data_IF_681530125725
#
_entry.id   IF_681530125725
#
_cell.length_a   1.000
_cell.length_b   1.000
_cell.length_c   1.000
_cell.angle_alpha   90.00
_cell.angle_beta   90.00
_cell.angle_gamma   90.00
#
_symmetry.space_group_name_H-M   'P 1'
#
loop_
_entity.id
_entity.type
_entity.pdbx_description
1 polymer ?
#
# COMPACT_ATOMS: atom_id res chain seq x y z
N UNK A 1 100.55 -18.80 -10.94
CA UNK A 1 100.45 -19.98 -10.09
C UNK A 1 100.79 -20.13 -9.08
N UNK A 2 99.55 -19.13 -7.99
CA UNK A 2 99.75 -19.31 -6.35
C UNK A 2 98.14 -18.66 -5.99
N UNK A 3 97.99 -20.20 -5.20
CA UNK A 3 96.19 -19.22 -4.60
C UNK A 3 96.36 -18.14 -3.38
N UNK A 4 95.81 -17.05 -3.40
CA UNK A 4 95.25 -16.36 -2.33
C UNK A 4 93.30 -15.74 -2.31
N UNK A 5 92.96 -15.08 -1.65
CA UNK A 5 92.58 -15.61 -0.01
C UNK A 5 91.53 -15.29 0.03
N UNK A 6 90.64 -15.70 1.20
CA UNK A 6 89.68 -16.11 1.92
C UNK A 6 89.03 -14.88 1.91
N UNK A 7 87.63 -14.40 2.06
CA UNK A 7 86.81 -13.39 3.13
C UNK A 7 85.13 -14.42 3.03
N UNK A 8 84.95 -14.27 3.79
CA UNK A 8 83.41 -14.52 4.47
C UNK A 8 82.17 -13.60 4.07
N UNK A 9 81.02 -14.05 3.50
CA UNK A 9 80.09 -13.14 3.44
C UNK A 9 78.73 -14.01 3.40
N UNK A 10 78.36 -13.53 5.11
CA UNK A 10 76.65 -13.88 5.53
C UNK A 10 75.88 -13.70 4.32
N UNK A 11 75.02 -14.38 3.98
CA UNK A 11 74.02 -13.95 3.47
C UNK A 11 72.74 -14.52 4.25
N UNK A 12 72.03 -13.14 4.44
CA UNK A 12 70.44 -13.23 4.89
C UNK A 12 69.71 -13.73 4.24
N UNK A 13 68.91 -14.30 5.01
CA UNK A 13 67.50 -15.07 4.34
C UNK A 13 66.50 -14.23 5.01
N UNK A 14 65.73 -13.46 3.36
CA UNK A 14 64.48 -13.04 4.05
C UNK A 14 63.22 -12.74 3.45
N UNK A 15 62.68 -13.78 4.63
CA UNK A 15 61.41 -14.66 4.48
C UNK A 15 60.46 -13.67 4.23
N UNK A 16 59.82 -13.02 3.21
CA UNK A 16 58.80 -12.30 2.92
C UNK A 16 56.92 -12.99 3.17
N UNK A 17 56.88 -12.22 4.12
CA UNK A 17 55.56 -12.67 5.22
C UNK A 17 54.23 -12.47 3.83
N UNK A 18 53.68 -13.10 3.25
CA UNK A 18 52.64 -12.49 2.54
C UNK A 18 51.47 -12.70 3.55
N UNK A 19 51.20 -11.31 4.69
CA UNK A 19 50.27 -11.56 5.08
C UNK A 19 48.92 -11.36 4.29
N UNK A 20 48.16 -12.31 3.67
CA UNK A 20 46.81 -12.24 3.34
C UNK A 20 45.91 -11.95 4.19
N UNK A 21 45.42 -10.39 3.79
CA UNK A 21 44.04 -10.16 4.35
C UNK A 21 42.89 -10.92 3.44
N UNK A 22 42.85 -12.23 4.54
CA UNK A 22 41.49 -12.87 4.13
C UNK A 22 40.08 -12.37 5.21
N UNK A 23 39.91 -11.68 4.25
CA UNK A 23 37.99 -11.08 4.83
C UNK A 23 37.46 -11.69 4.87
N UNK A 24 37.15 -12.10 6.27
CA UNK A 24 36.38 -13.57 6.66
C UNK A 24 34.64 -13.09 5.99
N UNK A 25 34.64 -12.58 4.73
CA UNK A 25 32.80 -12.73 4.27
C UNK A 25 32.44 -14.22 4.66
N UNK A 26 31.28 -13.54 5.36
CA UNK A 26 30.32 -14.90 5.33
C UNK A 26 30.14 -15.35 4.09
N UNK A 27 30.00 -16.62 3.48
CA UNK A 27 28.95 -16.33 2.49
C UNK A 27 27.65 -16.04 1.99
N UNK A 28 27.31 -14.81 0.95
CA UNK A 28 26.53 -13.93 0.98
C UNK A 28 25.58 -14.87 0.46
N UNK A 29 24.35 -15.07 1.18
CA UNK A 29 22.98 -16.32 0.58
C UNK A 29 22.79 -15.77 -0.70
N UNK A 30 22.36 -16.23 -1.80
CA UNK A 30 22.16 -15.79 -3.41
C UNK A 30 20.31 -15.51 -2.81
N UNK A 31 20.29 -14.46 -3.77
CA UNK A 31 19.39 -13.88 -3.40
C UNK A 31 18.03 -14.25 -3.75
N UNK A 32 16.94 -14.55 -3.12
CA UNK A 32 15.47 -15.44 -3.61
C UNK A 32 14.25 -14.83 -4.23
N UNK A 33 14.34 -13.29 -3.95
CA UNK A 33 13.95 -12.52 -5.01
C UNK A 33 14.89 -11.98 -5.80
N UNK A 34 14.70 -11.89 -7.36
CA UNK A 34 15.09 -11.57 -8.62
C UNK A 34 14.00 -10.53 -9.22
N UNK A 35 14.16 -9.67 -10.02
CA UNK A 35 13.81 -9.33 -10.74
C UNK A 35 14.65 -8.16 -12.13
N UNK A 36 13.47 -7.24 -12.80
CA UNK A 36 13.35 -6.11 -13.68
C UNK A 36 13.12 -5.24 -13.08
N UNK A 37 13.01 -3.85 -12.58
CA UNK A 37 12.57 -2.76 -13.34
C UNK A 37 12.46 -2.14 -14.38
N UNK A 38 11.00 -1.98 -14.39
CA UNK A 38 11.15 -1.30 -15.94
C UNK A 38 9.93 0.14 -15.72
N UNK A 39 10.67 1.15 -16.51
CA UNK A 39 10.33 2.24 -17.25
C UNK A 39 9.58 2.13 -18.67
N UNK A 40 8.37 2.73 -19.24
CA UNK A 40 7.78 2.65 -20.42
C UNK A 40 8.18 1.38 -21.31
N UNK A 41 8.14 -0.16 -20.37
CA UNK A 41 8.08 -1.03 -20.93
C UNK A 41 10.16 -1.37 -21.70
N UNK A 42 10.77 -0.48 -20.74
CA UNK A 42 12.31 -0.93 -20.80
C UNK A 42 12.96 -0.97 -19.74
N UNK A 43 14.50 -1.40 -19.47
CA UNK A 43 14.86 -1.59 -18.32
C UNK A 43 15.23 -0.63 -17.81
N UNK A 44 15.49 -0.50 -16.57
CA UNK A 44 15.86 1.30 -16.02
C UNK A 44 16.59 0.67 -14.98
N UNK A 45 17.86 1.73 -14.86
CA UNK A 45 18.74 1.29 -13.86
C UNK A 45 18.66 2.40 -12.46
N UNK A 46 19.68 2.05 -11.69
CA UNK A 46 19.96 2.73 -10.26
C UNK A 46 18.59 3.07 -9.47
N UNK A 47 17.62 1.94 -9.26
CA UNK A 47 16.49 1.83 -8.27
C UNK A 47 16.90 0.73 -7.56
N UNK A 48 16.07 1.08 -6.24
CA UNK A 48 16.83 0.54 -4.93
C UNK A 48 15.14 0.00 -4.92
N UNK A 49 15.09 -1.55 -4.55
CA UNK A 49 13.91 -2.46 -3.85
C UNK A 49 14.01 -2.23 -2.53
N UNK A 50 12.97 -2.16 -2.12
CA UNK A 50 12.64 -2.05 -0.42
C UNK A 50 11.74 -2.55 -0.19
N UNK A 51 11.74 -3.64 0.96
CA UNK A 51 10.73 -4.61 1.14
C UNK A 51 10.47 -4.04 2.69
N UNK A 52 9.29 -4.26 3.34
CA UNK A 52 8.76 -4.26 4.94
C UNK A 52 7.47 -5.67 4.68
N UNK A 53 8.08 -6.32 5.89
CA UNK A 53 7.10 -7.25 6.44
C UNK A 53 5.63 -6.99 6.00
N UNK A 54 4.91 -7.50 6.11
CA UNK A 54 2.85 -7.40 6.34
C UNK A 54 2.23 -6.78 7.93
N UNK A 55 3.01 -7.58 8.47
CA UNK A 55 3.08 -7.03 9.78
C UNK A 55 3.36 -5.61 9.93
N UNK A 56 3.84 -5.18 9.37
CA UNK A 56 4.30 -3.55 9.86
C UNK A 56 3.11 -2.76 9.06
N UNK A 57 2.47 -1.93 10.14
CA UNK A 57 1.16 -1.55 10.30
C UNK A 57 1.58 -0.29 9.19
N UNK A 58 3.05 0.28 9.20
CA UNK A 58 3.38 1.33 8.71
C UNK A 58 4.77 1.52 8.57
N UNK A 59 4.45 2.07 7.08
CA UNK A 59 6.55 1.93 6.85
C UNK A 59 7.16 3.22 7.75
N UNK A 60 7.86 2.28 8.41
CA UNK A 60 8.89 3.78 8.84
C UNK A 60 9.73 4.06 7.94
N UNK A 61 11.02 4.72 8.53
CA UNK A 61 11.54 5.52 7.77
C UNK A 61 12.82 4.73 7.03
N UNK A 62 13.07 3.80 7.38
CA UNK A 62 13.98 2.88 6.58
C UNK A 62 13.17 1.62 6.66
N UNK A 63 13.57 0.83 4.80
CA UNK A 63 13.24 -0.51 5.14
C UNK A 63 13.98 -1.45 5.62
N UNK A 64 13.45 -2.58 6.12
CA UNK A 64 14.37 -2.88 6.64
C UNK A 64 15.32 -4.44 6.28
N UNK A 65 14.61 -4.46 4.55
CA UNK A 65 15.27 -5.14 3.69
C UNK A 65 15.51 -4.08 2.21
N UNK A 66 16.77 -4.02 1.05
CA UNK A 66 17.32 -3.14 0.36
C UNK A 66 17.77 -3.99 -0.65
N UNK A 67 17.46 -3.36 -1.70
CA UNK A 67 18.68 -4.33 -2.80
C UNK A 67 19.77 -3.36 -2.73
N UNK A 68 20.82 -3.57 -3.69
CA UNK A 68 21.43 -2.81 -4.28
C UNK A 68 20.66 -2.05 -5.61
N UNK A 69 20.97 -0.95 -5.81
CA UNK A 69 20.22 -0.31 -7.04
C UNK A 69 20.28 -1.18 -7.99
N UNK A 70 19.75 -1.42 -9.13
CA UNK A 70 19.40 -2.30 -10.11
C UNK A 70 20.61 -2.21 -11.13
N UNK A 71 21.32 -2.78 -11.96
CA UNK A 71 21.82 -2.79 -12.79
C UNK A 71 21.48 -2.22 -14.62
N UNK A 72 22.18 -1.81 -15.27
CA UNK A 72 22.09 -1.73 -16.35
C UNK A 72 21.25 -2.17 -17.68
N UNK A 73 21.10 -3.64 -17.46
CA UNK A 73 19.49 -4.11 -17.66
C UNK A 73 18.62 -3.88 -16.61
N UNK A 74 18.61 -3.38 -15.65
CA UNK A 74 17.29 -3.10 -14.54
C UNK A 74 17.16 -4.24 -13.76
N UNK A 75 18.42 -5.20 -13.46
CA UNK A 75 18.21 -6.47 -12.52
C UNK A 75 18.05 -5.82 -11.21
N UNK A 76 17.82 -6.48 -10.29
CA UNK A 76 18.14 -6.83 -9.14
C UNK A 76 18.05 -7.94 -8.40
N UNK A 77 18.62 -8.04 -7.35
CA UNK A 77 18.53 -8.89 -6.64
C UNK A 77 17.94 -8.69 -5.29
N UNK A 78 17.06 -9.80 -4.09
CA UNK A 78 17.17 -9.22 -2.74
C UNK A 78 17.28 -10.29 -2.16
N UNK A 79 17.89 -10.81 -1.01
CA UNK A 79 17.62 -11.75 -0.13
C UNK A 79 16.63 -11.45 0.97
N UNK A 80 15.33 -12.28 1.42
CA UNK A 80 14.59 -11.46 2.39
C UNK A 80 14.45 -13.20 2.66
N UNK A 81 13.81 -13.41 4.47
CA UNK A 81 13.73 -14.03 5.02
C UNK A 81 12.63 -14.81 4.61
N UNK A 82 12.09 -16.10 4.90
CA UNK A 82 10.37 -16.56 4.52
C UNK A 82 9.39 -15.90 5.02
N UNK A 83 8.05 -15.24 4.31
CA UNK A 83 6.96 -14.12 4.60
C UNK A 83 6.73 -13.86 3.44
N UNK A 84 5.89 -12.70 3.81
CA UNK A 84 5.09 -11.86 2.93
C UNK A 84 5.54 -10.26 2.95
N UNK A 85 6.08 -9.72 2.04
CA UNK A 85 6.60 -8.26 1.80
C UNK A 85 6.07 -7.02 0.98
N UNK A 86 5.32 -6.00 1.54
CA UNK A 86 5.37 -4.76 1.00
C UNK A 86 6.74 -4.75 -0.14
N UNK A 87 6.82 -4.63 -1.47
CA UNK A 87 7.56 -3.95 -2.42
C UNK A 87 7.72 -2.78 -3.02
N UNK A 88 8.55 -2.07 -2.98
CA UNK A 88 8.75 -0.51 -3.20
C UNK A 88 9.68 -0.35 -4.33
N UNK A 89 9.70 0.18 -5.19
CA UNK A 89 11.17 0.52 -5.82
C UNK A 89 11.41 2.08 -6.05
N UNK A 90 12.14 2.61 -5.82
CA UNK A 90 12.61 4.26 -5.82
C UNK A 90 13.96 4.33 -6.07
N UNK A 91 13.96 5.64 -6.71
CA UNK A 91 15.67 5.78 -7.56
C UNK A 91 15.42 6.66 -8.47
N UNK A 92 16.50 7.94 -8.80
CA UNK A 92 16.81 8.45 -9.90
C UNK A 92 15.16 9.01 -10.68
N UNK A 93 14.31 9.20 -9.92
CA UNK A 93 13.29 10.13 -9.95
C UNK A 93 12.31 9.32 -10.07
N UNK A 94 11.99 7.83 -10.35
CA UNK A 94 11.41 7.11 -10.54
C UNK A 94 10.55 6.36 -9.22
N UNK A 95 9.81 5.84 -9.29
CA UNK A 95 9.06 5.05 -7.81
C UNK A 95 8.09 3.83 -8.51
N UNK A 96 7.97 3.14 -7.87
CA UNK A 96 6.60 2.14 -7.93
C UNK A 96 6.42 1.65 -6.55
N UNK A 97 5.10 1.32 -5.93
CA UNK A 97 4.61 0.27 -5.19
C UNK A 97 4.07 -1.01 -5.94
N UNK A 98 4.92 -2.01 -5.99
CA UNK A 98 4.94 -3.09 -6.84
C UNK A 98 3.36 -3.80 -6.67
N UNK A 99 2.60 -3.90 -8.31
CA UNK A 99 1.02 -3.99 -8.10
C UNK A 99 0.90 -5.08 -7.94
N UNK A 100 1.54 -6.44 -7.31
CA UNK A 100 1.26 -7.56 -7.13
C UNK A 100 1.60 -7.24 -5.76
N UNK A 101 1.56 -6.68 -4.60
CA UNK A 101 1.70 -6.47 -3.59
C UNK A 101 0.53 -7.46 -2.59
N UNK A 102 0.46 -7.67 -1.53
CA UNK A 102 2.05 -8.51 -0.83
C UNK A 102 2.58 -9.68 -1.66
N UNK A 103 4.12 -9.63 -1.44
CA UNK A 103 4.48 -10.65 -2.63
C UNK A 103 4.97 -11.80 -1.30
N UNK A 104 4.60 -12.79 -1.38
CA UNK A 104 5.09 -14.01 -0.57
C UNK A 104 6.53 -14.61 -1.28
N UNK A 105 7.13 -14.62 -0.05
CA UNK A 105 8.63 -14.80 -0.60
C UNK A 105 8.86 -16.49 0.62
N UNK A 106 9.59 -17.36 -0.72
CA UNK A 106 10.23 -18.29 -0.02
C UNK A 106 11.65 -18.70 0.01
N UNK A 107 12.31 -19.39 0.48
CA UNK A 107 13.89 -19.72 0.91
C UNK A 107 14.01 -20.39 0.00
N UNK A 108 12.45 -21.59 -0.22
CA UNK A 108 13.55 -22.81 -1.08
C UNK A 108 13.04 -22.49 -2.74
N UNK A 109 12.61 -21.85 -2.80
CA UNK A 109 12.55 -20.70 -4.10
C UNK A 109 12.65 -18.99 -4.78
N UNK A 110 13.44 -19.44 -6.52
CA UNK A 110 13.63 -18.03 -6.29
C UNK A 110 12.29 -17.55 -7.25
N UNK A 111 11.74 -16.37 -6.85
CA UNK A 111 10.56 -15.63 -7.57
C UNK A 111 11.65 -14.36 -8.26
N UNK A 112 11.20 -14.64 -9.58
CA UNK A 112 11.52 -13.61 -10.44
C UNK A 112 10.30 -12.66 -10.89
N UNK A 113 10.39 -10.99 -10.74
CA UNK A 113 9.21 -10.09 -10.84
C UNK A 113 9.50 -9.15 -11.64
N UNK A 114 8.62 -8.70 -12.10
CA UNK A 114 9.12 -7.08 -13.08
C UNK A 114 8.25 -6.18 -12.23
N UNK A 115 9.12 -4.84 -12.19
CA UNK A 115 8.10 -4.12 -11.55
C UNK A 115 8.13 -3.11 -12.28
N UNK A 116 7.05 -1.92 -12.95
CA UNK A 116 6.82 -1.05 -13.59
C UNK A 116 6.86 0.53 -12.86
N UNK A 117 7.55 0.82 -13.48
CA UNK A 117 8.10 2.28 -12.39
C UNK A 117 7.34 3.42 -13.20
N UNK A 118 6.81 4.38 -12.36
CA UNK A 118 6.42 5.65 -12.76
C UNK A 118 7.76 6.68 -12.31
N UNK A 119 7.59 7.62 -13.39
CA UNK A 119 7.97 9.10 -12.62
C UNK A 119 7.57 9.96 -11.58
N UNK A 120 7.91 10.30 -10.29
CA UNK A 120 7.63 11.18 -9.59
C UNK A 120 7.40 12.84 -9.88
N UNK A 121 8.02 13.00 -11.06
CA UNK A 121 8.26 14.41 -11.36
C UNK A 121 6.61 14.71 -12.08
N UNK A 122 6.04 15.42 -12.19
CA UNK A 122 4.76 15.87 -12.58
C UNK A 122 3.80 17.00 -12.16
N UNK A 123 3.12 17.83 -12.78
CA UNK A 123 2.16 19.05 -12.67
C UNK A 123 1.57 18.67 -11.22
N UNK A 124 2.01 19.82 -10.29
CA UNK A 124 0.79 20.03 -9.20
C UNK A 124 0.03 21.09 -9.55
N UNK A 125 -1.29 20.61 -8.52
CA UNK A 125 -2.48 21.51 -9.11
C UNK A 125 -2.20 22.83 -8.65
N UNK A 126 -2.55 23.69 -9.32
CA UNK A 126 -2.45 25.31 -9.17
C UNK A 126 -3.93 25.64 -8.88
N UNK A 127 -4.27 27.05 -8.13
CA UNK A 127 -5.10 27.79 -7.93
C UNK A 127 -5.93 27.18 -6.39
N UNK A 128 -6.58 28.06 -5.79
CA UNK A 128 -7.27 28.28 -4.74
C UNK A 128 -8.38 26.53 -4.27
N UNK A 129 -7.94 25.94 -3.44
CA UNK A 129 -8.79 24.63 -2.95
C UNK A 129 -9.33 25.31 -2.39
N UNK A 130 -10.84 24.16 -2.57
CA UNK A 130 -12.07 24.61 -2.00
C UNK A 130 -12.04 23.79 -0.35
N UNK A 131 -10.90 23.20 -0.34
CA UNK A 131 -10.77 22.39 1.05
C UNK A 131 -10.13 23.74 2.10
N UNK A 132 -10.52 23.53 3.56
CA UNK A 132 -9.87 24.01 4.20
C UNK A 132 -8.36 23.55 4.76
N UNK A 133 -8.23 21.71 4.76
CA UNK A 133 -7.66 21.10 5.51
C UNK A 133 -7.52 19.55 4.57
N UNK A 134 -6.69 19.51 3.79
CA UNK A 134 -6.00 18.11 3.04
C UNK A 134 -5.59 18.21 2.05
N UNK A 135 -5.76 17.22 0.76
CA UNK A 135 -4.86 16.75 -0.22
C UNK A 135 -5.86 17.32 -1.26
N UNK A 136 -5.17 18.38 -2.63
CA UNK A 136 -5.04 18.49 -3.52
C UNK A 136 -4.50 17.95 -4.69
N UNK A 137 -5.01 17.15 -5.96
CA UNK A 137 -4.01 15.95 -6.45
C UNK A 137 -4.27 15.82 -7.90
N UNK A 138 -3.08 16.47 -8.85
CA UNK A 138 -3.40 16.07 -10.13
C UNK A 138 -2.74 14.89 -10.09
N UNK A 139 -4.22 14.10 -11.42
CA UNK A 139 -3.83 12.86 -11.37
C UNK A 139 -3.44 12.47 -12.70
N UNK A 140 -2.31 11.63 -13.18
CA UNK A 140 -1.85 12.11 -14.63
C UNK A 140 -1.58 10.05 -14.79
N UNK A 141 -1.96 9.75 -16.28
CA UNK A 141 -0.95 8.61 -16.76
C UNK A 141 0.12 8.92 -17.96
N UNK A 142 1.03 8.53 -17.79
CA UNK A 142 2.00 8.79 -18.82
C UNK A 142 2.39 10.68 -19.36
N UNK A 143 2.27 11.10 -17.93
CA UNK A 143 2.39 12.68 -18.00
C UNK A 143 0.95 13.23 -18.80
N UNK A 144 0.08 12.74 -18.48
CA UNK A 144 -1.18 13.64 -19.19
C UNK A 144 -2.18 13.33 -18.05
N UNK A 145 -3.07 14.30 -17.93
CA UNK A 145 -3.91 14.49 -16.98
C UNK A 145 -4.84 12.99 -16.84
N UNK A 146 -5.71 12.73 -15.93
CA UNK A 146 -6.17 11.19 -15.67
C UNK A 146 -7.80 11.72 -15.13
N UNK A 147 -8.71 11.98 -16.30
CA UNK A 147 -10.22 11.75 -15.72
C UNK A 147 -10.88 10.60 -15.26
N UNK A 148 -11.73 10.63 -14.67
CA UNK A 148 -12.24 10.01 -14.18
C UNK A 148 -12.16 8.43 -13.40
N UNK A 149 -10.44 9.27 -12.81
CA UNK A 149 -9.98 8.50 -11.91
C UNK A 149 -10.62 8.58 -10.05
N UNK A 150 -10.52 7.66 -9.05
CA UNK A 150 -10.56 7.86 -7.62
C UNK A 150 -9.41 7.94 -7.20
N UNK A 151 -9.28 8.77 -6.10
CA UNK A 151 -8.27 8.95 -4.96
C UNK A 151 -8.51 8.29 -3.92
N UNK A 152 -7.98 7.77 -3.05
CA UNK A 152 -8.20 6.97 -1.71
C UNK A 152 -7.13 7.24 -1.11
N UNK A 153 -7.59 7.90 0.53
CA UNK A 153 -6.61 7.39 1.72
C UNK A 153 -7.27 6.80 2.61
N UNK A 154 -5.92 6.11 2.99
CA UNK A 154 -5.91 5.10 4.19
C UNK A 154 -5.52 5.64 5.07
N UNK A 155 -5.51 4.70 6.23
CA UNK A 155 -5.12 5.73 7.43
C UNK A 155 -3.52 4.77 7.83
N UNK A 156 -3.37 3.39 7.00
CA UNK A 156 -2.63 2.58 7.81
C UNK A 156 -2.56 1.56 6.49
N UNK A 157 -1.32 1.10 6.57
CA UNK A 157 -1.22 -0.46 5.94
C UNK A 157 -2.06 -1.92 5.79
N UNK A 158 -2.74 -2.02 6.96
CA UNK A 158 -3.16 -3.31 8.07
C UNK A 158 -4.68 -3.55 6.72
N UNK A 159 -5.17 -2.93 5.88
CA UNK A 159 -6.00 -3.14 4.84
C UNK A 159 -5.35 -3.63 2.99
N UNK A 160 -3.88 -3.73 3.34
CA UNK A 160 -3.00 -4.07 2.17
C UNK A 160 -3.69 -2.61 0.78
N UNK A 161 -4.01 -1.69 1.46
CA UNK A 161 -4.31 -0.62 1.10
C UNK A 161 -5.02 -1.37 -0.30
N UNK A 162 -6.33 -1.98 -0.06
CA UNK A 162 -7.20 -2.41 -0.77
C UNK A 162 -8.79 -2.15 -0.31
N UNK A 163 -9.78 -2.29 -0.89
CA UNK A 163 -11.34 -1.98 -0.93
C UNK A 163 -11.23 -0.24 -0.64
N UNK A 164 -12.13 0.25 0.12
CA UNK A 164 -12.34 1.49 0.20
C UNK A 164 -11.93 2.66 0.85
N UNK A 165 -10.89 2.39 1.32
CA UNK A 165 -10.11 3.30 2.12
C UNK A 165 -11.35 4.08 3.19
N UNK A 166 -10.37 5.21 4.11
CA UNK A 166 -11.12 6.30 4.97
C UNK A 166 -11.57 6.95 4.29
N UNK A 167 -11.24 7.68 3.14
CA UNK A 167 -11.86 8.31 2.37
C UNK A 167 -11.59 7.83 0.52
N UNK A 168 -12.82 8.32 -0.02
CA UNK A 168 -12.83 7.99 -1.46
C UNK A 168 -13.39 9.22 -1.96
N UNK A 169 -12.49 9.89 -3.58
CA UNK A 169 -13.15 10.94 -4.21
C UNK A 169 -12.89 11.01 -5.06
N UNK A 170 -13.89 11.59 -5.78
CA UNK A 170 -13.44 12.01 -7.52
C UNK A 170 -15.13 11.77 -8.36
N UNK A 171 -15.12 11.45 -9.32
CA UNK A 171 -14.32 11.22 -10.10
C UNK A 171 -13.18 12.44 -10.37
N UNK A 172 -12.01 12.39 -10.72
CA UNK A 172 -11.16 13.45 -11.16
C UNK A 172 -11.81 14.31 -12.74
N UNK A 173 -11.51 15.63 -12.81
CA UNK A 173 -12.24 15.98 -13.82
C UNK A 173 -11.13 16.11 -14.46
N UNK A 174 -11.21 16.68 -16.29
CA UNK A 174 -10.68 16.57 -17.17
C UNK A 174 -9.25 17.22 -17.44
N UNK A 175 -8.99 17.41 -15.88
CA UNK A 175 -7.71 18.36 -16.08
C UNK A 175 -6.26 17.41 -14.83
N UNK A 176 -7.50 15.98 -14.65
CA UNK A 176 -6.87 15.04 -13.54
C UNK A 176 -7.44 15.81 -12.15
N UNK A 177 -7.52 16.77 -12.05
CA UNK A 177 -7.77 17.29 -10.48
C UNK A 177 -8.89 16.69 -9.89
N UNK A 178 -8.32 16.17 -8.49
CA UNK A 178 -9.28 15.79 -7.39
C UNK A 178 -8.48 16.41 -5.61
N UNK A 179 -10.05 16.84 -5.21
CA UNK A 179 -9.55 17.38 -3.56
C UNK A 179 -9.88 16.50 -2.85
N UNK A 180 -9.29 15.84 -1.76
CA UNK A 180 -10.03 15.18 -0.16
C UNK A 180 -9.78 15.96 0.39
N UNK A 181 -10.95 16.11 1.58
CA UNK A 181 -10.99 16.64 2.55
C UNK A 181 -10.02 15.81 3.86
N UNK A 182 -9.56 15.87 4.21
CA UNK A 182 -8.51 15.56 5.41
C UNK A 182 -8.27 16.15 6.78
N UNK A 183 -8.62 15.33 7.71
CA UNK A 183 -8.00 16.17 8.82
C UNK A 183 -6.63 15.68 9.40
N UNK A 184 -5.95 16.63 10.24
CA UNK A 184 -4.61 16.12 10.50
C UNK A 184 -4.13 15.17 10.91
N UNK A 185 -3.28 14.09 10.09
CA UNK A 185 -2.78 13.05 10.82
C UNK A 185 -1.79 12.24 9.49
N UNK A 186 -1.83 11.27 9.44
CA UNK A 186 -1.01 10.43 8.70
C UNK A 186 -1.68 9.34 8.15
N UNK A 187 -1.50 9.71 6.24
CA UNK A 187 -2.25 9.01 5.72
C UNK A 187 -1.33 8.22 3.89
N UNK A 188 -2.02 7.21 3.76
CA UNK A 188 -1.25 6.53 2.39
C UNK A 188 -2.42 6.87 1.22
N UNK A 189 -1.84 7.27 0.18
CA UNK A 189 -2.79 7.86 -0.49
C UNK A 189 -2.48 7.23 -1.99
N UNK A 190 -3.56 6.04 -2.92
CA UNK A 190 -3.42 5.97 -3.88
C UNK A 190 -4.92 6.44 -4.90
N UNK A 191 -4.65 6.30 -6.29
CA UNK A 191 -6.06 6.27 -6.88
C UNK A 191 -6.01 5.44 -7.56
N UNK A 192 -7.30 5.17 -8.43
CA UNK A 192 -7.59 4.25 -9.11
C UNK A 192 -8.22 4.71 -10.46
N UNK A 193 -8.64 4.45 -11.51
CA UNK A 193 -9.29 4.30 -12.59
C UNK A 193 -10.00 2.93 -12.97
N UNK A 194 -11.08 2.93 -12.90
CA UNK A 194 -12.01 1.67 -13.52
C UNK A 194 -12.89 1.72 -14.72
N UNK A 195 -12.58 1.69 -16.07
CA UNK A 195 -12.79 2.14 -17.44
C UNK A 195 -14.43 1.03 -17.05
N UNK A 196 -14.89 0.21 -15.94
CA UNK A 196 -16.41 -0.29 -15.92
C UNK A 196 -17.12 1.09 -15.39
N UNK A 197 -16.52 2.02 -14.86
CA UNK A 197 -16.93 2.53 -14.08
C UNK A 197 -17.75 2.03 -12.39
N UNK A 198 -17.14 1.06 -11.77
CA UNK A 198 -17.81 0.92 -10.70
C UNK A 198 -16.58 0.76 -9.85
N UNK A 199 -17.39 1.39 -8.79
CA UNK A 199 -16.55 1.86 -7.17
C UNK A 199 -15.73 0.77 -6.24
N UNK A 200 -16.14 -0.56 -6.99
CA UNK A 200 -15.67 -1.46 -6.14
C UNK A 200 -15.29 -2.78 -6.77
N UNK A 201 -14.34 -3.27 -6.30
CA UNK A 201 -13.92 -4.38 -7.07
C UNK A 201 -12.73 -4.25 -7.70
N UNK A 202 -12.03 -5.87 -7.97
CA UNK A 202 -10.90 -6.24 -8.55
C UNK A 202 -10.19 -5.13 -9.85
N UNK A 203 -9.35 -4.34 -9.89
CA UNK A 203 -8.75 -3.76 -11.18
C UNK A 203 -8.67 -4.57 -12.18
N UNK A 204 -9.08 -4.25 -13.08
CA UNK A 204 -8.70 -5.58 -14.84
C UNK A 204 -7.84 -4.70 -15.61
N UNK A 205 -7.57 -5.66 -16.33
CA UNK A 205 -6.72 -5.25 -17.69
C UNK A 205 -7.37 -4.06 -17.86
N UNK A 206 -6.39 -2.74 -18.78
CA UNK A 206 -6.79 -1.33 -19.15
C UNK A 206 -7.28 -0.15 -17.77
N UNK A 207 -7.76 -0.68 -16.86
CA UNK A 207 -7.88 -0.25 -15.52
C UNK A 207 -6.46 0.60 -14.81
N UNK A 208 -6.60 1.62 -13.99
CA UNK A 208 -5.62 2.23 -14.13
C UNK A 208 -5.29 2.66 -12.31
N UNK A 209 -4.10 2.56 -12.01
CA UNK A 209 -3.38 2.08 -10.62
C UNK A 209 -2.32 2.92 -10.51
N UNK A 210 -2.62 4.33 -9.30
CA UNK A 210 -1.10 4.82 -8.79
C UNK A 210 -1.04 4.88 -7.39
N UNK A 211 0.19 5.07 -7.06
CA UNK A 211 0.79 4.62 -5.22
C UNK A 211 0.95 6.17 -5.17
N UNK A 212 0.71 6.91 -4.21
CA UNK A 212 1.41 8.46 -4.39
C UNK A 212 2.85 8.18 -3.87
N UNK A 213 4.35 8.41 -4.33
CA UNK A 213 5.35 8.20 -4.52
C UNK A 213 5.86 8.95 -3.18
N UNK A 214 5.30 9.72 -2.50
CA UNK A 214 5.21 10.37 -0.87
C UNK A 214 4.73 9.87 0.10
N UNK A 215 3.73 8.56 -0.20
CA UNK A 215 3.31 7.92 0.92
C UNK A 215 4.52 7.59 1.78
N UNK A 216 4.02 7.96 3.00
CA UNK A 216 2.88 8.22 3.69
C UNK A 216 2.87 9.89 3.44
N UNK A 217 1.83 10.46 3.70
CA UNK A 217 1.40 11.69 3.95
C UNK A 217 1.13 12.57 5.02
N UNK A 218 1.86 13.38 5.44
CA UNK A 218 1.38 13.81 6.92
C UNK A 218 0.59 15.56 5.90
N UNK A 219 -0.82 15.75 6.67
CA UNK A 219 -1.22 16.51 6.51
C UNK A 219 -1.52 17.31 8.00
N UNK A 220 -1.28 18.67 8.00
CA UNK A 220 -1.26 19.55 8.92
C UNK A 220 -2.63 20.60 8.71
N UNK A 221 -3.08 20.72 10.35
CA UNK A 221 -4.39 21.45 10.46
C UNK A 221 -4.67 22.45 9.51
N UNK A 222 -5.48 23.04 8.74
CA UNK A 222 -5.65 23.82 8.02
C UNK A 222 -5.02 24.09 7.27
N UNK A 223 -3.78 22.78 6.38
CA UNK A 223 -3.82 23.32 5.30
C UNK A 223 -3.93 22.26 4.08
N UNK A 224 -3.74 22.66 2.79
CA UNK A 224 -3.89 21.93 1.90
C UNK A 224 -3.09 21.32 1.34
N UNK A 225 -2.38 20.09 1.06
CA UNK A 225 -0.98 19.35 -0.01
C UNK A 225 -0.93 19.34 -1.20
N UNK A 226 -0.59 19.74 -1.84
CA UNK A 226 -0.88 19.47 -3.43
C UNK A 226 0.28 18.96 -3.64
N UNK A 227 -0.62 18.00 -4.89
CA UNK A 227 0.31 16.70 -4.91
C UNK A 227 0.06 16.59 -6.31
N UNK A 228 1.33 15.66 -6.93
CA UNK A 228 1.25 14.95 -8.44
C UNK A 228 0.86 13.42 -8.01
N UNK A 229 0.15 12.57 -8.58
CA UNK A 229 0.11 10.85 -8.20
C UNK A 229 0.25 10.60 -9.52
N UNK A 230 0.87 10.03 -10.52
CA UNK A 230 0.97 9.21 -11.54
C UNK A 230 0.29 7.50 -11.85
N UNK A 231 -0.54 7.01 -12.54
CA UNK A 231 -1.33 5.99 -12.64
C UNK A 231 -0.36 4.91 -13.48
N UNK A 232 -0.85 3.76 -13.60
CA UNK A 232 -0.42 3.10 -14.42
C UNK A 232 -1.32 2.56 -15.29
N UNK A 233 -1.41 1.74 -16.25
CA UNK A 233 -2.49 0.78 -16.75
C UNK A 233 -2.24 -0.93 -16.10
N UNK A 234 -2.99 -1.29 -15.55
CA UNK A 234 -2.93 -2.63 -15.46
C UNK A 234 -2.63 -3.45 -16.79
N UNK A 235 -1.58 -4.12 -17.07
CA UNK A 235 -1.42 -5.00 -18.27
C UNK A 235 -2.24 -6.17 -18.46
N UNK A 236 -2.61 -6.56 -19.92
CA UNK A 236 -3.49 -7.68 -19.84
C UNK A 236 -2.75 -9.12 -19.38
N UNK A 237 -1.69 -9.55 -18.70
CA UNK A 237 -1.28 -10.38 -18.42
C UNK A 237 -1.26 -10.95 -17.16
N UNK A 238 -2.23 -9.86 -16.57
CA UNK A 238 -2.66 -9.75 -15.14
C UNK A 238 -3.40 -10.34 -14.58
N UNK A 239 -4.75 -10.54 -15.72
CA UNK A 239 -5.98 -11.35 -15.33
C UNK A 239 -5.66 -12.83 -14.91
N UNK A 240 -4.65 -13.47 -15.01
CA UNK A 240 -4.77 -14.86 -14.88
C UNK A 240 -4.37 -14.79 -12.94
N UNK A 241 -4.19 -14.01 -11.95
CA UNK A 241 -3.76 -13.96 -10.79
C UNK A 241 -4.81 -13.21 -9.95
N UNK A 242 -5.96 -12.51 -10.76
CA UNK A 242 -6.77 -11.18 -9.93
C UNK A 242 -8.05 -11.61 -8.72
N UNK A 243 -7.83 -12.82 -8.66
CA UNK A 243 -9.23 -12.87 -7.43
C UNK A 243 -8.35 -13.30 -5.80
N UNK A 244 -7.06 -13.35 -6.07
CA UNK A 244 -6.05 -13.40 -4.63
C UNK A 244 -5.58 -11.65 -4.55
N UNK A 245 -5.04 -11.03 -5.72
CA UNK A 245 -4.31 -9.83 -5.77
C UNK A 245 -4.69 -8.77 -4.75
N UNK A 246 -6.60 -8.54 -5.37
CA UNK A 246 -7.12 -7.23 -5.11
C UNK A 246 -8.12 -6.98 -4.04
N UNK A 247 -8.39 -8.08 -3.45
CA UNK A 247 -9.27 -8.21 -2.13
C UNK A 247 -10.91 -8.37 -2.81
N UNK A 248 -11.61 -9.56 -2.98
CA UNK A 248 -12.68 -9.62 -3.78
C UNK A 248 -14.30 -10.13 -2.29
N UNK A 249 -13.19 -9.90 -1.35
CA UNK A 249 -14.55 -10.02 0.06
C UNK A 249 -15.62 -8.76 0.17
N UNK A 250 -16.21 -8.93 0.36
CA UNK A 250 -17.06 -7.43 0.49
C UNK A 250 -18.59 -7.90 1.71
N UNK A 251 -18.72 -7.12 2.44
CA UNK A 251 -19.22 -6.80 3.21
C UNK A 251 -21.01 -5.80 2.92
N UNK A 252 -22.20 -5.84 3.03
CA UNK A 252 -22.80 -5.08 2.25
C UNK A 252 -23.93 -4.77 3.43
N UNK A 253 -24.75 -4.08 3.42
CA UNK A 253 -25.76 -3.86 4.68
C UNK A 253 -26.35 -2.58 4.54
N UNK A 254 -26.97 -2.28 5.72
CA UNK A 254 -28.02 -0.93 5.90
C UNK A 254 -27.47 -0.43 7.53
N UNK A 255 -27.14 0.51 7.36
CA UNK A 255 -27.43 1.11 8.95
C UNK A 255 -28.77 2.15 9.39
N UNK A 256 -29.25 1.56 10.27
CA UNK A 256 -30.63 1.83 10.55
C UNK A 256 -31.24 2.62 12.35
N UNK A 257 -31.69 3.18 12.61
CA UNK A 257 -32.11 3.88 13.93
C UNK A 257 -32.91 2.92 14.39
N UNK A 258 -33.16 2.70 15.70
CA UNK A 258 -33.99 2.03 16.55
C UNK A 258 -35.76 1.64 15.65
N UNK A 259 -35.75 2.88 14.92
CA UNK A 259 -37.43 2.75 14.30
C UNK A 259 -36.99 2.21 13.17
N UNK A 260 -36.08 1.43 12.65
CA UNK A 260 -35.87 0.79 11.22
C UNK A 260 -35.39 2.05 10.35
N UNK A 261 -35.10 3.14 10.59
CA UNK A 261 -34.73 4.41 9.57
C UNK A 261 -34.04 4.26 9.10
N UNK A 262 -32.93 4.48 8.01
CA UNK A 262 -32.17 4.42 7.24
C UNK A 262 -31.31 5.64 7.60
N UNK A 263 -30.29 5.70 8.51
CA UNK A 263 -29.58 6.78 8.89
C UNK A 263 -28.41 6.92 7.71
N UNK A 264 -28.38 8.70 7.23
CA UNK A 264 -27.25 9.04 6.76
C UNK A 264 -26.18 9.66 7.39
N UNK A 265 -25.12 9.53 6.90
CA UNK A 265 -23.69 9.99 7.62
C UNK A 265 -23.14 9.19 8.25
N UNK A 266 -23.89 8.15 8.77
CA UNK A 266 -23.26 7.16 9.94
C UNK A 266 -21.82 6.47 9.24
N UNK A 267 -21.06 5.47 9.58
CA UNK A 267 -20.08 4.41 8.89
C UNK A 267 -19.94 2.98 9.54
N UNK A 268 -20.11 1.92 8.75
CA UNK A 268 -19.72 0.79 9.28
C UNK A 268 -18.15 0.27 9.17
N UNK A 269 -18.30 -0.14 10.45
CA UNK A 269 -16.62 -0.25 11.19
C UNK A 269 -16.46 -1.54 11.29
N UNK A 270 -15.22 -1.98 10.91
CA UNK A 270 -15.38 -3.85 10.62
C UNK A 270 -13.50 -3.74 11.96
N UNK A 271 -14.17 -4.68 12.97
CA UNK A 271 -12.80 -4.88 13.33
C UNK A 271 -12.43 -6.82 13.68
N UNK A 272 -11.13 -7.16 13.92
CA UNK A 272 -10.93 -8.40 14.35
C UNK A 272 -11.17 -8.65 15.53
N UNK A 273 -11.55 -8.21 16.40
CA UNK A 273 -11.66 -8.11 18.13
C UNK A 273 -12.90 -7.93 18.31
N UNK A 274 -13.47 -8.79 19.34
CA UNK A 274 -14.85 -8.69 19.98
C UNK A 274 -15.31 -7.52 20.67
N UNK A 275 -14.09 -6.99 21.20
CA UNK A 275 -13.80 -5.84 22.17
C UNK A 275 -13.97 -4.18 21.11
N UNK A 276 -13.52 -4.49 19.97
CA UNK A 276 -14.17 -3.17 18.98
C UNK A 276 -13.62 -2.07 20.11
N UNK A 277 -12.27 -2.11 20.57
CA UNK A 277 -11.81 -1.19 21.40
C UNK A 277 -10.29 -0.93 20.36
N UNK A 278 -9.66 -2.03 20.20
CA UNK A 278 -8.77 -1.68 19.04
C UNK A 278 -8.60 -0.91 17.87
N UNK A 279 -7.79 -0.46 16.82
CA UNK A 279 -7.84 0.33 15.71
C UNK A 279 -8.58 -0.73 14.76
N UNK A 280 -9.78 -0.01 14.21
CA UNK A 280 -10.68 -0.68 12.99
C UNK A 280 -9.80 -1.07 11.81
N UNK A 281 -10.38 -2.36 11.39
CA UNK A 281 -9.42 -2.84 9.95
C UNK A 281 -10.29 -1.85 8.50
N UNK A 282 -11.13 -2.05 8.80
CA UNK A 282 -11.95 -1.10 7.54
C UNK A 282 -13.39 -0.23 8.20
N UNK A 283 -13.31 0.75 7.79
CA UNK A 283 -14.49 1.80 7.39
C UNK A 283 -15.37 1.84 6.31
N UNK A 284 -16.56 1.96 6.09
CA UNK A 284 -16.97 2.11 4.82
C UNK A 284 -17.04 3.65 4.60
N UNK A 285 -17.46 4.27 3.87
CA UNK A 285 -17.57 5.86 3.95
C UNK A 285 -18.99 6.00 3.97
N UNK A 286 -19.36 7.17 4.18
CA UNK A 286 -20.69 7.60 4.85
C UNK A 286 -21.53 7.12 4.20
N UNK A 287 -22.71 6.50 5.12
CA UNK A 287 -24.14 6.09 4.44
C UNK A 287 -24.74 7.63 3.59
N UNK A 288 -25.45 7.20 2.57
CA UNK A 288 -26.46 8.12 1.99
C UNK A 288 -27.88 8.02 2.73
N UNK A 289 -28.85 8.30 2.35
CA UNK A 289 -29.92 8.67 2.87
C UNK A 289 -30.69 7.21 2.77
N UNK A 290 -30.02 6.38 2.19
CA UNK A 290 -30.47 4.91 2.01
C UNK A 290 -30.11 4.11 3.11
N UNK A 291 -28.85 4.93 3.97
CA UNK A 291 -28.20 4.03 5.02
C UNK A 291 -27.42 2.62 4.93
N UNK A 292 -26.99 2.84 3.03
CA UNK A 292 -25.77 1.73 2.74
C UNK A 292 -25.08 1.68 2.83
N UNK A 293 -24.12 0.65 3.29
CA UNK A 293 -22.67 0.82 3.20
C UNK A 293 -22.32 -0.66 2.50
N UNK A 294 -21.21 -0.38 2.21
CA UNK A 294 -20.32 -1.20 1.72
C UNK A 294 -18.69 -1.38 2.38
N UNK A 295 -18.07 -2.40 2.74
CA UNK A 295 -16.79 -2.88 3.04
C UNK A 295 -16.18 -3.72 1.98
N UNK A 296 -14.80 -3.28 2.04
CA UNK A 296 -13.84 -4.26 0.84
C UNK A 296 -12.81 -4.54 2.09
N UNK A 297 -12.65 -6.34 1.86
CA UNK A 297 -11.13 -6.69 2.65
C UNK A 297 -11.03 -7.80 1.77
N UNK A 298 -8.91 -7.79 1.76
CA UNK A 298 -8.59 -8.66 1.07
C UNK A 298 -8.24 -10.21 1.80
N UNK A 299 -9.16 -10.43 3.22
CA UNK A 299 -9.09 -11.65 3.31
C UNK A 299 -10.63 -12.08 4.06
N UNK A 300 -10.61 -13.48 4.06
CA UNK A 300 -11.52 -13.94 4.71
C UNK A 300 -11.27 -14.06 5.90
N UNK A 301 -12.10 -14.38 7.14
CA UNK A 301 -12.06 -15.02 8.48
C UNK A 301 -13.60 -14.29 9.27
N UNK A 302 -13.08 -14.30 10.63
CA UNK A 302 -14.11 -13.95 11.36
C UNK A 302 -13.82 -12.48 11.58
N UNK A 303 -14.79 -11.62 11.91
CA UNK A 303 -14.84 -10.48 12.07
C UNK A 303 -15.78 -9.93 12.85
N UNK A 304 -15.67 -8.22 13.26
CA UNK A 304 -17.28 -7.59 14.23
C UNK A 304 -17.13 -6.41 13.90
N UNK A 305 -18.50 -6.23 13.66
CA UNK A 305 -18.91 -5.19 12.91
C UNK A 305 -19.66 -4.03 13.53
N UNK A 306 -19.82 -3.12 13.96
CA UNK A 306 -20.09 -1.70 14.30
C UNK A 306 -20.64 -0.46 13.23
N UNK A 307 -21.60 0.34 13.75
CA UNK A 307 -21.90 1.58 13.04
C UNK A 307 -22.01 2.63 14.21
N UNK A 308 -21.24 3.75 13.54
CA UNK A 308 -20.85 4.90 13.77
C UNK A 308 -20.93 6.11 12.93
N UNK A 309 -21.34 7.21 13.61
CA UNK A 309 -21.33 8.40 13.30
C UNK A 309 -19.71 9.05 13.23
N UNK A 310 -19.10 9.32 14.12
CA UNK A 310 -17.67 9.57 14.42
C UNK A 310 -16.65 8.54 14.21
N UNK A 311 -15.31 8.44 14.23
CA UNK A 311 -14.42 7.68 14.53
C UNK A 311 -13.12 7.87 15.52
N UNK A 312 -13.32 7.22 16.39
CA UNK A 312 -11.83 7.38 16.97
C UNK A 312 -12.62 7.65 18.55
N UNK A 313 -12.01 6.79 19.72
CA UNK A 313 -12.46 6.89 21.39
C UNK A 313 -13.79 6.50 21.02
N UNK A 314 -14.03 6.18 22.58
CA UNK A 314 -15.52 5.09 22.53
C UNK A 314 -16.75 7.00 22.57
N UNK A 315 -17.35 6.33 22.00
CA UNK A 315 -18.80 7.08 21.71
C UNK A 315 -18.67 8.26 22.97
N UNK A 316 -19.37 9.21 22.67
CA UNK A 316 -19.84 10.16 23.63
C UNK A 316 -20.90 10.44 23.46
N UNK A 317 -20.97 11.51 24.37
CA UNK A 317 -23.06 11.75 24.72
C UNK A 317 -23.35 12.45 22.72
N UNK A 318 -24.60 12.19 22.70
CA UNK A 318 -24.79 12.57 21.32
C UNK A 318 -24.41 11.81 19.96
N UNK A 319 -23.35 11.10 19.66
CA UNK A 319 -23.37 10.20 19.07
C UNK A 319 -23.75 9.09 18.95
N UNK A 320 -23.88 8.55 17.69
CA UNK A 320 -24.70 7.54 17.35
C UNK A 320 -23.43 5.85 17.56
N UNK A 321 -24.29 5.02 17.74
CA UNK A 321 -23.31 3.74 17.81
C UNK A 321 -24.30 2.38 18.03
N UNK A 322 -23.93 1.26 17.36
CA UNK A 322 -24.59 0.30 17.76
C UNK A 322 -23.28 -1.00 17.40
N UNK A 323 -24.06 -2.01 16.70
CA UNK A 323 -23.10 -2.98 16.79
C UNK A 323 -23.80 -4.31 15.75
N UNK A 324 -23.48 -4.93 14.78
CA UNK A 324 -23.83 -5.81 14.17
C UNK A 324 -24.07 -7.21 15.20
N UNK A 325 -25.99 -7.32 15.22
CA UNK A 325 -26.45 -8.24 15.94
C UNK A 325 -26.82 -9.89 15.53
N UNK A 326 -26.11 -9.66 14.24
CA UNK A 326 -26.90 -11.18 14.00
C UNK A 326 -26.85 -12.77 14.00
N UNK A 327 -26.10 -12.41 15.42
CA UNK A 327 -25.32 -13.96 15.79
C UNK A 327 -24.70 -13.63 17.30
N UNK A 328 -25.60 -14.59 18.12
CA UNK A 328 -24.83 -14.44 19.00
C UNK A 328 -23.72 -13.64 20.04
N UNK A 329 -22.80 -14.13 19.36
CA UNK A 329 -21.11 -13.64 19.68
C UNK A 329 -21.27 -12.64 19.09
N UNK A 330 -22.29 -12.12 17.88
CA UNK A 330 -21.54 -10.45 17.46
C UNK A 330 -20.58 -10.83 16.14
N UNK A 331 -20.24 -11.87 15.60
CA UNK A 331 -19.39 -12.50 14.98
C UNK A 331 -19.70 -12.54 13.40
N UNK A 332 -19.28 -11.63 12.51
CA UNK A 332 -19.72 -12.54 10.77
C UNK A 332 -18.47 -12.92 10.57
N UNK A 333 -18.74 -14.53 9.70
CA UNK A 333 -17.86 -14.88 9.69
C UNK A 333 -18.38 -15.20 7.57
N UNK A 334 -16.74 -14.90 7.17
CA UNK A 334 -16.82 -14.71 4.85
C UNK A 334 -15.45 -15.68 4.68
N UNK A 335 -16.05 -15.85 3.24
CA UNK A 335 -14.74 -16.42 2.81
C UNK A 335 -13.82 -15.79 2.16
N UNK A 336 -12.70 -16.19 1.99
CA UNK A 336 -11.75 -15.33 0.91
C UNK A 336 -12.59 -14.83 0.06
N UNK A 337 -12.88 -13.50 -0.74
CA UNK A 337 -13.18 -13.50 -1.88
C UNK A 337 -15.22 -13.60 -2.23
N UNK A 338 -15.65 -14.11 -0.49
CA UNK A 338 -16.90 -14.09 -0.56
C UNK A 338 -17.36 -12.68 -0.41
N UNK A 339 -18.88 -12.90 -0.83
CA UNK A 339 -19.82 -11.47 -0.61
C UNK A 339 -20.72 -11.74 0.30
N UNK A 340 -21.02 -11.47 1.58
CA UNK A 340 -22.07 -11.19 2.52
C UNK A 340 -22.66 -10.00 2.54
N UNK A 341 -23.82 -10.18 1.76
CA UNK A 341 -25.31 -8.87 1.53
C UNK A 341 -26.23 -9.20 3.12
N UNK A 342 -27.13 -8.19 3.14
CA UNK A 342 -28.25 -8.35 4.05
C UNK A 342 -27.68 -7.92 4.80
N UNK A 343 -26.77 -7.30 5.94
CA UNK A 343 -26.18 -6.92 7.26
C UNK A 343 -26.92 -5.94 7.45
N UNK A 344 -27.67 -5.72 8.57
CA UNK A 344 -28.33 -4.50 9.55
C UNK A 344 -27.31 -4.22 10.47
N UNK A 345 -27.29 -3.36 10.93
CA UNK A 345 -26.69 -2.37 11.90
C UNK A 345 -28.10 -1.36 12.55
N UNK A 346 -28.38 -1.80 14.05
CA UNK A 346 -29.02 -0.59 14.27
C UNK A 346 -28.34 0.00 15.45
N UNK A 347 -27.88 1.86 14.94
CA UNK A 347 -27.36 2.46 15.89
C UNK A 347 -28.44 3.70 16.76
N UNK A 348 -27.83 3.69 18.35
CA UNK A 348 -28.99 4.59 18.50
C UNK A 348 -27.85 5.52 19.31
N UNK A 349 -28.49 6.76 19.24
CA UNK A 349 -27.85 7.78 20.64
C UNK A 349 -27.26 7.60 21.89
N UNK A 350 -25.73 7.76 22.19
CA UNK A 350 -25.21 7.74 23.28
C UNK A 350 -25.52 8.61 24.30
N UNK A 351 -25.78 8.14 25.68
CA UNK A 351 -25.88 9.26 26.44
C UNK A 351 -24.81 8.95 27.50
#
# INVERSE_FOLDING_TARGET
>A
MTKAFCQAGLLLLAIFLLTGCAASGRPQQPPNLLGQSMLDGKPHAGVTISAWPVEASRLGNMAPFRSAPSDDKGRFGLVLPEGRYYLFADGDGVFAYYGRNPVAVSVSENRDISIGLVRTAGERPEGEPFLNSGVMANLSADGTPLAGATLYAYLDLTSELKGMGYVMVGPSDDGGLVEAELPAGTYYLLARKRLSGQGVGPLRSGDFVGYYPGNPVRIESGKVSRIHLPLLEVPEKVDSLQASLFGGTTLQGVIVNAAGIPVSGARAVLYRDAQMLNRPLAVSQPTAVDGEFIISIPDGGTYFLAGRNTIGGAPGPGELFGTYDGTPDHSLKVERGGSLKGLEIIVEEMW
#
